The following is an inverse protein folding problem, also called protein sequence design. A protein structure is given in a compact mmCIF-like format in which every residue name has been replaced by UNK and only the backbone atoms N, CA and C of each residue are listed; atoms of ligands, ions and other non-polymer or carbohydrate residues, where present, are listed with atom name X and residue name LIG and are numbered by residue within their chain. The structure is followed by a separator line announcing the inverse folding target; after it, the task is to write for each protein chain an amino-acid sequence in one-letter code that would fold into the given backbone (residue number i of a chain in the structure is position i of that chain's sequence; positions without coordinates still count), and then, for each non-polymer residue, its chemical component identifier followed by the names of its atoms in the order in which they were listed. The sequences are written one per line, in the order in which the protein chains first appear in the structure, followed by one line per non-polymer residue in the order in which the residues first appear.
data_IF_356887128973
#
_entry.id   IF_356887128973
#
_cell.length_a   1.000
_cell.length_b   1.000
_cell.length_c   1.000
_cell.angle_alpha   90.00
_cell.angle_beta   90.00
_cell.angle_gamma   90.00
#
_symmetry.space_group_name_H-M   'P 1'
#
loop_
_entity.id
_entity.type
_entity.pdbx_description
1 polymer ?
#
# COMPACT_ATOMS: atom_id res chain seq x y z
N UNK A 1 23.94 -2.98 10.87
CA UNK A 1 22.52 -3.01 11.65
C UNK A 1 22.81 -4.77 12.05
N UNK A 2 22.75 -6.04 12.82
CA UNK A 2 22.68 -7.22 13.17
C UNK A 2 21.43 -7.69 12.07
N UNK A 3 21.82 -8.74 11.39
CA UNK A 3 20.72 -9.24 10.09
C UNK A 3 19.42 -9.87 11.17
N UNK A 4 20.23 -10.66 12.22
CA UNK A 4 18.97 -11.42 13.32
C UNK A 4 18.12 -10.31 14.00
N UNK A 5 18.44 -8.85 13.84
CA UNK A 5 17.31 -7.68 14.02
C UNK A 5 16.47 -7.27 12.78
N UNK A 6 16.94 -7.30 11.68
CA UNK A 6 16.05 -7.29 10.37
C UNK A 6 15.13 -8.01 10.32
N UNK A 7 15.81 -9.63 10.43
CA UNK A 7 14.69 -10.48 10.30
C UNK A 7 13.83 -10.71 11.28
N UNK A 8 13.94 -10.35 12.63
CA UNK A 8 12.46 -10.06 13.39
C UNK A 8 11.76 -9.03 13.32
N UNK A 9 12.21 -8.04 12.78
CA UNK A 9 11.16 -6.85 12.09
C UNK A 9 10.45 -7.10 11.15
N UNK A 10 11.06 -7.97 9.69
CA UNK A 10 10.12 -8.42 8.93
C UNK A 10 9.52 -9.51 9.41
N UNK A 11 9.68 -10.08 10.24
CA UNK A 11 8.92 -11.41 10.95
C UNK A 11 7.25 -10.38 11.66
N UNK A 12 8.01 -9.21 12.29
CA UNK A 12 6.85 -8.86 13.16
C UNK A 12 5.89 -8.21 11.85
N UNK A 13 6.16 -7.44 11.16
CA UNK A 13 5.65 -6.62 10.09
C UNK A 13 4.69 -7.34 9.74
N UNK A 14 5.47 -8.56 9.00
CA UNK A 14 4.74 -9.73 8.25
C UNK A 14 3.29 -9.94 8.93
N UNK A 15 3.60 -10.35 10.56
CA UNK A 15 3.04 -10.84 11.25
C UNK A 15 1.43 -10.32 11.66
N UNK A 16 2.12 -8.44 11.41
CA UNK A 16 1.15 -7.87 11.99
C UNK A 16 -0.06 -7.59 10.99
N UNK A 17 0.83 -7.71 9.54
CA UNK A 17 0.33 -7.36 8.29
C UNK A 17 -1.10 -8.55 8.30
N UNK A 18 -0.63 -9.89 8.29
CA UNK A 18 -1.43 -11.67 8.20
C UNK A 18 -2.53 -10.96 9.74
N UNK A 19 -2.23 -10.32 10.58
CA UNK A 19 -2.91 -10.86 11.42
C UNK A 19 -3.77 -9.63 11.26
N UNK A 20 -3.92 -7.95 10.96
CA UNK A 20 -4.71 -7.14 10.81
C UNK A 20 -5.72 -7.52 9.27
N UNK A 21 -5.73 -8.69 8.75
CA UNK A 21 -5.93 -9.27 7.36
C UNK A 21 -7.04 -9.99 8.22
N UNK A 22 -6.13 -11.06 8.86
CA UNK A 22 -7.34 -12.08 9.03
C UNK A 22 -8.25 -11.85 10.30
N UNK A 23 -7.72 -10.64 11.21
CA UNK A 23 -8.97 -10.09 12.18
C UNK A 23 -10.20 -9.24 11.48
N UNK A 24 -9.67 -8.65 10.23
CA UNK A 24 -10.76 -8.20 9.84
C UNK A 24 -11.67 -9.04 9.01
N UNK A 25 -11.50 -10.07 8.58
CA UNK A 25 -11.86 -11.33 8.06
C UNK A 25 -12.82 -11.86 8.75
N UNK A 26 -12.32 -11.87 10.16
CA UNK A 26 -13.13 -12.78 11.36
C UNK A 26 -14.55 -12.56 11.59
N UNK A 27 -13.62 -10.41 11.89
CA UNK A 27 -15.30 -9.25 12.47
C UNK A 27 -16.15 -9.73 11.01
N UNK A 28 -17.36 -10.10 10.85
CA UNK A 28 -18.71 -9.77 10.52
C UNK A 28 -18.74 -8.30 10.15
N UNK A 29 -17.82 -7.05 9.58
CA UNK A 29 -17.94 -5.77 9.79
C UNK A 29 -18.88 -5.55 8.83
N UNK A 30 -19.83 -4.52 9.10
CA UNK A 30 -21.10 -4.04 8.29
C UNK A 30 -20.50 -3.06 7.38
N UNK A 31 -21.88 -2.22 6.86
CA UNK A 31 -21.28 -1.55 5.91
C UNK A 31 -20.56 -0.19 6.34
N UNK A 32 -21.15 0.44 7.40
CA UNK A 32 -20.22 1.47 8.16
C UNK A 32 -18.22 0.96 8.50
N UNK A 33 -17.96 -0.20 9.64
CA UNK A 33 -16.77 0.48 9.59
C UNK A 33 -15.72 0.01 8.06
N UNK A 34 -16.47 -1.22 6.82
CA UNK A 34 -15.44 -1.25 6.00
C UNK A 34 -15.10 0.36 5.22
N UNK A 35 -16.28 1.01 5.22
CA UNK A 35 -16.13 2.25 4.39
C UNK A 35 -14.67 3.10 5.24
N UNK A 36 -14.71 2.85 6.52
CA UNK A 36 -13.70 3.62 7.91
C UNK A 36 -12.55 2.84 7.32
N UNK A 37 -11.96 1.52 7.43
CA UNK A 37 -11.27 0.78 6.91
C UNK A 37 -10.26 1.00 5.56
N UNK A 38 -11.36 1.14 4.37
CA UNK A 38 -11.09 1.36 2.77
C UNK A 38 -10.48 2.93 3.15
N UNK A 39 -10.97 4.01 3.73
CA UNK A 39 -10.89 5.06 3.76
C UNK A 39 -9.43 5.90 4.47
N UNK A 40 -9.48 4.99 5.46
CA UNK A 40 -7.96 4.85 6.77
C UNK A 40 -6.85 3.98 5.62
N UNK A 41 -7.04 2.67 4.75
CA UNK A 41 -6.00 2.04 3.96
C UNK A 41 -5.48 3.17 3.03
N UNK A 42 -6.32 3.87 2.25
CA UNK A 42 -6.50 5.01 1.48
C UNK A 42 -5.64 6.25 1.84
N UNK A 43 -5.70 6.66 3.46
CA UNK A 43 -4.84 7.49 4.29
C UNK A 43 -3.67 6.80 4.03
N UNK A 44 -2.92 5.94 4.38
CA UNK A 44 -1.72 5.20 4.58
C UNK A 44 -1.16 5.24 3.42
N UNK A 45 -1.66 4.61 2.31
CA UNK A 45 -1.22 4.81 1.06
C UNK A 45 -0.93 6.32 1.33
N UNK A 46 -1.47 7.06 0.62
CA UNK A 46 -1.21 8.61 0.60
C UNK A 46 -0.03 9.11 2.01
N UNK A 47 -0.36 8.57 2.66
CA UNK A 47 0.99 8.82 3.67
C UNK A 47 2.31 8.68 3.44
N UNK A 48 2.69 6.88 2.72
CA UNK A 48 3.82 6.66 2.76
C UNK A 48 4.03 7.65 1.46
N UNK A 49 3.24 7.58 0.87
CA UNK A 49 3.76 8.89 -0.83
C UNK A 49 4.08 10.05 -0.41
N UNK A 50 3.43 10.67 0.24
CA UNK A 50 4.24 12.00 0.83
C UNK A 50 5.16 11.91 2.09
N UNK A 51 4.99 10.95 2.84
CA UNK A 51 6.52 10.82 4.03
C UNK A 51 7.82 10.22 3.43
N UNK A 52 7.33 9.16 2.69
CA UNK A 52 8.35 8.15 2.67
C UNK A 52 8.74 8.94 1.11
N UNK A 53 8.28 7.96 0.30
CA UNK A 53 8.50 8.32 -1.33
C UNK A 53 8.72 9.05 -1.73
N UNK A 54 8.08 10.03 -1.83
CA UNK A 54 8.46 11.48 -2.61
C UNK A 54 9.41 12.22 -1.72
N UNK A 55 10.28 12.22 -0.71
CA UNK A 55 11.25 12.81 -0.06
C UNK A 55 12.49 11.77 -0.47
N UNK A 56 12.05 10.54 -0.56
CA UNK A 56 13.33 9.69 -0.69
C UNK A 56 14.24 9.84 -2.37
N UNK A 57 12.51 9.57 -3.25
CA UNK A 57 12.83 10.16 -4.53
C UNK A 57 13.30 11.24 -4.69
N UNK A 58 13.26 12.57 -4.28
CA UNK A 58 13.44 13.99 -4.79
C UNK A 58 15.38 14.08 -3.66
N UNK A 59 15.59 13.04 -2.66
CA UNK A 59 16.95 13.24 -2.88
C UNK A 59 17.90 12.44 -3.23
N UNK A 60 17.37 11.75 -4.57
CA UNK A 60 18.32 11.01 -5.26
C UNK A 60 17.95 11.61 -6.87
N UNK A 61 17.00 12.13 -7.23
CA UNK A 61 16.44 12.43 -8.80
C UNK A 61 16.12 14.39 -8.56
N UNK A 62 15.95 14.83 -9.59
CA UNK A 62 15.28 15.90 -9.47
C UNK A 62 14.21 15.95 -9.71
N UNK A 63 13.78 17.05 -9.39
CA UNK A 63 12.23 17.07 -8.74
C UNK A 63 11.31 17.06 -10.50
N UNK A 64 12.03 17.19 -11.35
CA UNK A 64 10.81 17.23 -12.62
C UNK A 64 10.97 15.35 -13.13
N UNK A 65 11.82 14.66 -12.99
CA UNK A 65 11.91 13.60 -12.81
C UNK A 65 10.94 12.76 -11.99
N UNK A 66 11.13 13.72 -10.87
CA UNK A 66 9.90 12.68 -9.82
C UNK A 66 8.57 13.23 -10.15
N UNK A 67 8.41 13.72 -10.79
CA UNK A 67 6.90 14.70 -11.10
C UNK A 67 6.81 13.85 -12.26
N UNK A 68 7.54 14.05 -13.09
CA UNK A 68 6.89 12.98 -14.47
C UNK A 68 6.57 11.43 -14.03
N UNK A 69 7.68 10.76 -12.79
CA UNK A 69 7.56 9.41 -12.66
C UNK A 69 6.14 9.13 -12.01
N UNK A 70 5.86 10.31 -10.99
CA UNK A 70 4.84 10.16 -9.98
C UNK A 70 3.38 10.21 -11.12
N UNK A 71 3.81 11.22 -11.89
CA UNK A 71 2.28 11.58 -13.16
C UNK A 71 2.37 10.04 -14.10
N UNK A 72 3.44 9.73 -14.58
CA UNK A 72 2.86 8.50 -15.16
C UNK A 72 2.58 6.83 -14.37
N UNK A 73 2.49 7.14 -13.22
CA UNK A 73 2.16 6.51 -12.29
C UNK A 73 0.23 6.55 -12.21
N UNK A 74 -0.02 7.61 -11.80
CA UNK A 74 -1.35 8.05 -11.62
C UNK A 74 -1.80 7.49 -13.02
N UNK A 75 -1.17 8.28 -14.35
CA UNK A 75 -1.94 8.08 -15.16
C UNK A 75 -2.48 6.46 -16.25
N UNK A 76 -1.05 5.75 -15.83
CA UNK A 76 -1.15 3.84 -15.70
C UNK A 76 -2.28 3.48 -14.75
N UNK A 77 -2.22 4.11 -13.62
CA UNK A 77 -3.54 3.61 -12.89
C UNK A 77 -5.18 4.05 -13.20
N UNK A 78 -5.01 5.02 -13.56
CA UNK A 78 -5.94 5.77 -14.29
C UNK A 78 -6.66 5.09 -15.39
N UNK A 79 -5.66 4.76 -16.72
CA UNK A 79 -5.69 3.91 -17.57
C UNK A 79 -6.57 2.53 -17.30
N UNK A 80 -6.08 2.05 -16.56
CA UNK A 80 -6.16 0.37 -16.29
C UNK A 80 -7.85 0.98 -16.10
N UNK A 81 -8.12 1.65 -14.27
CA UNK A 81 -9.25 1.53 -14.05
C UNK A 81 -10.47 2.14 -15.20
N UNK A 82 -9.84 3.06 -16.12
CA UNK A 82 -11.25 3.09 -17.12
C UNK A 82 -11.25 2.47 -18.26
N UNK A 83 -9.57 1.39 -18.32
CA UNK A 83 -10.28 0.77 -19.89
C UNK A 83 -10.38 -1.23 -19.03
N UNK A 84 -9.36 -1.61 -18.03
CA UNK A 84 -9.69 -2.80 -18.01
C UNK A 84 -10.83 -3.13 -16.35
N UNK A 85 -10.89 -2.24 -15.77
CA UNK A 85 -11.86 -2.85 -14.23
C UNK A 85 -13.01 -1.82 -14.44
N UNK A 86 -13.60 -1.78 -14.68
CA UNK A 86 -14.92 -0.61 -14.69
C UNK A 86 -15.36 -0.28 -13.32
N UNK A 87 -14.92 -1.55 -12.28
CA UNK A 87 -14.91 -1.16 -10.54
C UNK A 87 -13.63 -1.21 -10.26
N UNK A 88 -13.45 -0.15 -8.97
CA UNK A 88 -11.95 -0.25 -8.82
C UNK A 88 -11.85 -1.73 -7.88
N UNK A 89 -11.19 -2.63 -7.52
CA UNK A 89 -11.13 -3.77 -6.63
C UNK A 89 -11.41 -3.42 -5.24
N UNK A 90 -10.70 -2.36 -4.60
CA UNK A 90 -10.53 -1.96 -2.97
C UNK A 90 -12.25 -1.35 -2.80
N UNK A 91 -12.63 -0.71 -4.03
CA UNK A 91 -14.06 -0.25 -3.73
C UNK A 91 -14.91 -1.30 -4.01
N UNK A 92 -14.71 -2.29 -4.91
CA UNK A 92 -15.59 -3.26 -4.93
C UNK A 92 -15.70 -4.35 -3.45
N UNK A 93 -14.64 -4.26 -2.76
CA UNK A 93 -15.42 -4.46 -1.52
C UNK A 93 -15.85 -4.40 -0.51
N UNK A 94 -16.40 -2.75 -0.72
CA UNK A 94 -17.62 -2.75 0.32
C UNK A 94 -18.63 -2.37 -0.49
N UNK A 95 -19.04 -2.65 -2.22
CA UNK A 95 -19.91 -2.60 -2.44
C UNK A 95 -20.51 -4.02 -2.87
N UNK A 96 -20.08 -5.08 -1.23
CA UNK A 96 -20.88 -6.02 -1.46
C UNK A 96 -22.35 -5.94 -0.55
N UNK A 97 -23.84 -5.86 -1.16
CA UNK A 97 -25.20 -5.63 -0.20
C UNK A 97 -25.29 -6.90 0.08
N UNK A 98 -25.87 -6.79 1.35
CA UNK A 98 -26.70 -7.72 2.01
C UNK A 98 -27.11 -8.58 1.48
N UNK A 99 -27.39 -9.24 0.30
CA UNK A 99 -28.77 -9.88 -0.48
C UNK A 99 -28.22 -11.16 -1.27
N UNK A 100 -26.18 -11.36 -1.26
CA UNK A 100 -26.42 -12.41 -1.92
C UNK A 100 -25.19 -13.63 -1.28
N UNK A 101 -25.80 -13.73 0.18
CA UNK A 101 -25.23 -14.15 1.65
C UNK A 101 -24.41 -15.38 1.85
N UNK A 102 -23.83 -16.10 0.80
CA UNK A 102 -23.46 -17.89 1.21
C UNK A 102 -22.35 -18.20 0.33
N UNK A 103 -22.10 -17.50 -0.74
CA UNK A 103 -20.80 -17.73 -1.80
C UNK A 103 -19.80 -16.71 -1.88
N UNK A 104 -20.35 -15.40 -1.72
CA UNK A 104 -19.21 -14.60 -2.04
C UNK A 104 -18.58 -13.93 -1.10
N UNK A 105 -18.86 -14.50 0.50
CA UNK A 105 -18.09 -14.16 1.27
C UNK A 105 -16.55 -14.62 1.17
N UNK A 106 -16.65 -15.85 0.55
CA UNK A 106 -15.00 -16.65 0.65
C UNK A 106 -14.43 -15.73 -0.73
N UNK A 107 -14.85 -15.22 -1.56
CA UNK A 107 -14.23 -14.46 -2.50
C UNK A 107 -13.64 -13.17 -1.99
N UNK A 108 -14.74 -12.46 -1.33
CA UNK A 108 -14.17 -11.16 0.07
C UNK A 108 -13.16 -11.43 0.74
N UNK A 109 -13.33 -12.91 1.30
CA UNK A 109 -11.94 -12.98 1.97
C UNK A 109 -11.32 -13.13 1.84
N UNK A 110 -11.06 -13.98 0.51
CA UNK A 110 -9.94 -14.32 -0.43
C UNK A 110 -9.20 -13.01 -0.84
N UNK A 111 -9.82 -11.90 -0.89
CA UNK A 111 -9.42 -10.40 -1.77
C UNK A 111 -8.89 -10.07 -0.77
N UNK A 112 -9.85 -10.12 0.80
CA UNK A 112 -8.40 -9.28 2.19
C UNK A 112 -7.40 -9.84 2.17
N UNK A 113 -7.05 -11.61 2.06
CA UNK A 113 -6.18 -12.23 2.71
C UNK A 113 -4.80 -11.49 1.14
N UNK A 114 -5.66 -11.86 -0.15
CA UNK A 114 -4.45 -11.58 -0.78
C UNK A 114 -4.09 -10.52 -0.97
N UNK A 115 -5.07 -9.28 -0.67
CA UNK A 115 -4.28 -7.64 -0.67
C UNK A 115 -3.50 -7.63 0.76
N UNK A 116 -3.65 -8.09 1.83
CA UNK A 116 -2.84 -8.31 3.27
C UNK A 116 -1.66 -8.60 2.38
N UNK A 117 -1.09 -10.09 2.12
CA UNK A 117 -0.02 -10.48 1.30
C UNK A 117 0.58 -9.33 0.63
N UNK A 118 -0.31 -9.10 -0.34
CA UNK A 118 0.05 -7.66 -1.57
C UNK A 118 1.09 -6.48 -0.41
N UNK A 119 0.64 -5.70 0.66
CA UNK A 119 0.69 -4.56 1.04
C UNK A 119 1.83 -4.91 1.99
N UNK A 120 1.56 -6.44 2.30
CA UNK A 120 2.59 -6.76 3.27
C UNK A 120 3.95 -7.20 2.72
N UNK A 121 4.15 -7.41 1.28
CA UNK A 121 4.71 -7.61 0.49
C UNK A 121 5.75 -6.44 -0.18
N UNK A 122 4.74 -4.87 -0.10
CA UNK A 122 5.18 -3.63 -0.51
C UNK A 122 6.20 -3.24 0.98
N UNK A 123 5.53 -3.23 2.05
CA UNK A 123 5.90 -3.03 2.87
C UNK A 123 7.63 -3.52 3.14
N UNK A 124 7.06 -4.69 3.17
CA UNK A 124 8.63 -5.15 3.11
C UNK A 124 9.99 -4.39 2.22
N UNK A 125 9.50 -4.88 0.59
CA UNK A 125 10.35 -3.93 -0.08
C UNK A 125 10.48 -2.85 0.02
N UNK A 126 9.60 -1.70 0.23
CA UNK A 126 10.03 -0.57 0.66
C UNK A 126 11.41 -0.29 2.08
N UNK A 127 10.98 -2.05 2.84
CA UNK A 127 12.34 -0.98 3.83
C UNK A 127 13.24 -2.62 3.89
N UNK A 128 13.58 -3.12 3.27
CA UNK A 128 14.95 -3.87 2.55
C UNK A 128 15.52 -3.01 1.40
N UNK A 129 14.73 -2.47 0.79
CA UNK A 129 15.60 -1.27 -0.42
C UNK A 129 16.85 -1.06 -0.34
N UNK A 130 17.10 -0.91 1.14
CA UNK A 130 18.73 -0.43 1.68
C UNK A 130 19.50 -1.35 1.90
N UNK A 131 19.74 -2.69 2.22
CA UNK A 131 20.55 -3.55 2.92
C UNK A 131 20.41 -5.08 2.63
N UNK A 132 20.59 -5.71 2.09
CA UNK A 132 20.95 -7.06 1.69
C UNK A 132 19.26 -7.81 1.16
N UNK A 133 20.07 -9.39 0.72
CA UNK A 133 19.54 -10.57 0.27
C UNK A 133 19.16 -11.15 1.61
N UNK A 134 17.57 -11.71 0.95
CA UNK A 134 16.66 -12.60 2.38
C UNK A 134 16.16 -13.98 1.27
N UNK A 135 16.43 -15.16 1.57
CA UNK A 135 16.22 -16.25 1.12
C UNK A 135 14.34 -16.91 1.40
N UNK A 136 13.78 -17.06 0.16
CA UNK A 136 12.24 -17.51 0.70
C UNK A 136 12.05 -17.95 -0.55
N UNK A 137 11.44 -18.94 -0.25
CA UNK A 137 9.97 -19.77 -1.06
C UNK A 137 10.20 -20.07 -2.85
N UNK A 138 10.28 -20.79 -3.64
CA UNK A 138 10.91 -21.00 -5.02
C UNK A 138 10.14 -19.84 -5.54
N UNK A 139 8.79 -19.66 -5.91
CA UNK A 139 8.11 -18.70 -6.34
C UNK A 139 8.39 -17.13 -6.18
N UNK A 140 8.32 -16.72 -4.41
CA UNK A 140 8.93 -15.86 -4.42
C UNK A 140 9.82 -15.59 -4.24
N UNK A 141 11.16 -16.48 -4.15
CA UNK A 141 12.16 -16.36 -4.71
C UNK A 141 12.84 -16.30 -6.14
N UNK A 142 12.28 -16.46 -7.02
CA UNK A 142 12.30 -16.24 -8.75
C UNK A 142 11.52 -14.46 -9.20
N UNK A 143 10.39 -14.86 -7.86
CA UNK A 143 10.23 -12.96 -8.70
C UNK A 143 11.33 -11.91 -7.88
N UNK A 144 11.60 -12.38 -6.62
CA UNK A 144 12.52 -11.56 -5.85
C UNK A 144 13.82 -11.47 -6.29
N UNK A 145 14.44 -12.41 -7.47
CA UNK A 145 15.82 -12.64 -7.65
C UNK A 145 15.54 -12.21 -9.06
N UNK A 146 14.24 -11.78 -10.03
CA UNK A 146 14.19 -11.28 -11.05
C UNK A 146 14.01 -9.96 -10.79
N UNK A 147 13.41 -9.09 -9.94
CA UNK A 147 13.24 -8.04 -9.02
C UNK A 147 15.05 -7.84 -8.60
N UNK A 148 15.56 -8.43 -8.14
CA UNK A 148 16.61 -8.47 -7.57
C UNK A 148 17.86 -8.14 -8.17
N UNK A 149 17.95 -9.17 -9.71
CA UNK A 149 18.71 -9.38 -10.51
C UNK A 149 18.71 -8.28 -11.52
N UNK A 150 17.47 -7.39 -11.66
CA UNK A 150 17.36 -6.03 -12.45
C UNK A 150 17.65 -4.93 -11.46
N UNK A 151 17.01 -5.14 -10.59
CA UNK A 151 16.83 -3.87 -9.40
C UNK A 151 18.52 -3.61 -8.22
N UNK A 152 19.03 -4.70 -7.97
CA UNK A 152 20.32 -4.68 -7.69
C UNK A 152 21.47 -4.39 -8.50
N UNK A 153 21.31 -4.15 -9.54
CA UNK A 153 22.37 -3.28 -11.04
C UNK A 153 21.22 -2.27 -11.09
N UNK A 154 20.35 -1.16 -10.85
CA UNK A 154 19.51 -0.59 -10.35
C UNK A 154 20.66 0.53 -9.90
N UNK A 155 20.57 1.60 -10.38
CA UNK A 155 21.44 2.61 -10.20
C UNK A 155 20.46 3.68 -8.75
N UNK A 156 20.79 3.67 -8.25
CA UNK A 156 19.89 4.39 -6.70
C UNK A 156 18.62 6.14 -7.60
N UNK A 157 19.48 6.44 -8.87
CA UNK A 157 18.69 6.85 -9.56
C UNK A 157 17.35 6.84 -9.97
N UNK A 158 17.36 5.46 -10.73
CA UNK A 158 16.28 4.36 -11.31
C UNK A 158 15.21 4.06 -10.05
N UNK A 159 15.97 3.76 -8.85
CA UNK A 159 14.75 3.11 -7.74
C UNK A 159 14.34 4.62 -7.25
N UNK A 160 14.89 5.53 -7.09
CA UNK A 160 13.68 6.81 -7.05
C UNK A 160 12.64 7.16 -7.68
N UNK A 161 12.98 6.89 -9.03
CA UNK A 161 12.02 6.76 -10.19
C UNK A 161 11.01 6.18 -10.27
N UNK A 162 11.05 4.61 -9.85
CA UNK A 162 10.47 3.48 -9.99
C UNK A 162 9.45 3.72 -8.80
N UNK A 163 10.33 4.16 -7.35
CA UNK A 163 9.47 4.29 -6.64
C UNK A 163 8.57 5.38 -6.20
N UNK A 164 8.75 6.54 -7.04
CA UNK A 164 8.08 7.90 -7.18
C UNK A 164 6.53 7.29 -8.55
N UNK A 165 7.56 6.41 -9.31
CA UNK A 165 6.06 5.95 -10.36
C UNK A 165 4.98 4.79 -9.31
N UNK A 166 5.06 4.45 -8.56
CA UNK A 166 4.41 3.38 -7.22
C UNK A 166 3.71 4.35 -6.92
N UNK A 167 4.10 5.86 -5.80
CA UNK A 167 3.39 6.76 -5.72
C UNK A 167 2.70 7.34 -6.23
N UNK A 168 2.64 7.43 -7.08
CA UNK A 168 1.68 7.79 -8.40
C UNK A 168 0.47 7.38 -8.68
N UNK A 169 0.73 5.80 -8.31
CA UNK A 169 -0.37 5.07 -8.33
C UNK A 169 -1.23 4.90 -7.27
N UNK A 170 -0.63 5.01 -5.90
CA UNK A 170 -0.76 4.91 -4.61
C UNK A 170 -1.60 6.10 -4.55
N UNK A 171 -1.52 7.47 -4.94
CA UNK A 171 -1.92 8.79 -4.95
C UNK A 171 -3.54 8.32 -5.70
N UNK A 172 -3.21 7.88 -7.06
CA UNK A 172 -4.69 7.76 -7.90
C UNK A 172 -5.72 7.14 -6.89
N UNK A 173 -4.83 5.68 -6.42
CA UNK A 173 -5.79 4.69 -5.41
C UNK A 173 -6.43 5.63 -4.63
N UNK A 174 -5.87 6.34 -3.78
CA UNK A 174 -6.46 6.95 -3.11
C UNK A 174 -7.25 7.77 -2.92
N UNK A 175 -6.99 8.74 -3.64
CA UNK A 175 -8.14 9.90 -4.20
C UNK A 175 -9.38 8.84 -4.90
N UNK A 176 -9.43 8.17 -5.46
CA UNK A 176 -10.31 7.34 -6.43
C UNK A 176 -11.34 6.49 -4.75
N UNK A 177 -10.73 6.01 -4.26
CA UNK A 177 -11.02 5.39 -2.99
C UNK A 177 -11.66 6.53 -2.21
N UNK A 178 -11.72 7.74 -1.82
CA UNK A 178 -12.10 8.62 -0.70
C UNK A 178 -13.44 9.57 -1.75
N UNK A 179 -12.89 9.62 -2.71
CA UNK A 179 -14.11 9.66 -3.59
C UNK A 179 -15.34 9.07 -4.04
N UNK A 180 -14.75 7.83 -3.98
CA UNK A 180 -16.28 6.80 -4.39
C UNK A 180 -16.95 7.26 -3.34
N UNK A 181 -16.00 6.66 -1.57
CA UNK A 181 -17.20 6.24 -0.18
C UNK A 181 -17.77 8.02 -0.08
N UNK A 182 -17.39 9.17 -0.66
CA UNK A 182 -17.12 10.24 0.08
C UNK A 182 -18.76 10.86 -0.47
N UNK A 183 -19.03 10.35 -2.34
CA UNK A 183 -20.41 10.60 -3.04
C UNK A 183 -21.32 9.64 -2.51
N UNK A 184 -21.17 8.92 -1.88
CA UNK A 184 -22.05 7.78 -0.90
C UNK A 184 -22.38 7.56 0.14
N UNK A 185 -21.64 7.44 1.26
CA UNK A 185 -21.38 7.53 2.67
C UNK A 185 -21.19 9.01 3.16
N UNK A 186 -21.51 9.08 4.66
CA UNK A 186 -21.07 10.08 5.52
C UNK A 186 -19.71 10.42 5.56
N UNK A 187 -19.59 11.97 4.98
CA UNK A 187 -18.78 12.35 4.88
C UNK A 187 -17.30 13.13 5.69
N UNK A 188 -18.41 12.83 6.65
CA UNK A 188 -17.62 13.05 8.27
C UNK A 188 -16.71 11.43 8.50
N UNK A 189 -17.55 10.17 8.76
CA UNK A 189 -16.74 9.10 8.60
C UNK A 189 -15.50 8.50 7.73
N UNK A 190 -15.80 9.28 6.17
CA UNK A 190 -14.63 8.99 5.60
C UNK A 190 -13.37 9.84 5.60
N UNK A 191 -13.55 10.83 5.98
CA UNK A 191 -12.36 12.50 6.13
C UNK A 191 -11.72 12.00 7.34
N UNK A 192 -12.79 11.45 8.25
CA UNK A 192 -11.77 11.05 10.26
C UNK A 192 -11.31 10.05 9.77
N UNK A 193 -11.20 8.70 8.98
CA UNK A 193 -10.58 7.87 8.71
C UNK A 193 -9.77 7.76 8.04
N UNK A 194 -9.95 8.51 7.03
CA UNK A 194 -8.63 8.87 5.94
C UNK A 194 -7.32 9.62 6.70
N UNK A 195 -8.29 10.75 7.05
CA UNK A 195 -7.09 11.60 8.20
C UNK A 195 -6.40 11.36 8.80
N UNK A 196 -6.88 10.22 9.64
CA UNK A 196 -5.77 9.22 10.93
C UNK A 196 -5.13 8.04 10.10
N UNK A 197 -5.79 7.57 9.06
CA UNK A 197 -4.34 6.69 8.66
C UNK A 197 -3.32 7.92 7.43
N UNK A 198 -3.23 9.16 7.03
CA UNK A 198 -2.19 10.13 6.97
C UNK A 198 -1.17 10.22 8.36
N UNK A 199 -2.12 10.82 9.13
CA UNK A 199 -1.45 11.45 10.51
C UNK A 199 -0.52 10.20 10.97
N UNK A 200 -1.10 8.73 10.91
CA UNK A 200 -0.71 7.39 11.68
C UNK A 200 0.67 7.51 10.91
N UNK A 201 0.74 7.76 9.55
CA UNK A 201 1.99 7.79 8.96
C UNK A 201 3.00 9.05 9.20
N UNK A 202 2.34 9.67 9.32
CA UNK A 202 3.39 11.19 8.86
C UNK A 202 4.27 11.08 11.41
N UNK A 203 3.21 10.85 11.95
CA UNK A 203 3.52 10.38 13.22
C UNK A 203 4.73 9.18 13.26
N UNK A 204 4.33 8.38 12.64
CA UNK A 204 5.35 7.16 12.61
C UNK A 204 7.19 7.37 12.18
N UNK A 205 6.72 8.37 10.99
CA UNK A 205 7.89 8.91 10.16
C UNK A 205 8.75 9.89 10.96
N UNK A 206 7.69 10.56 11.88
CA UNK A 206 8.57 11.30 13.28
C UNK A 206 9.17 11.03 13.91
N UNK A 207 8.63 9.56 14.59
CA UNK A 207 8.76 8.66 15.73
C UNK A 207 9.95 8.40 15.30
N UNK A 208 10.44 7.70 13.85
CA UNK A 208 11.59 7.12 13.60
C UNK A 208 12.58 8.09 13.89
N UNK A 209 12.46 9.00 13.11
CA UNK A 209 13.63 10.25 13.08
C UNK A 209 14.04 10.75 14.52
N UNK A 210 13.00 10.66 15.60
CA UNK A 210 13.83 11.24 16.65
C UNK A 210 13.89 9.71 17.48
N UNK A 211 14.11 8.89 17.15
CA UNK A 211 14.40 6.98 17.57
C UNK A 211 16.09 7.36 17.10
N UNK A 212 16.16 7.66 15.80
CA UNK A 212 16.94 7.70 14.86
C UNK A 212 18.35 8.72 15.29
N UNK A 213 18.21 9.75 15.49
CA UNK A 213 19.10 10.93 16.18
C UNK A 213 19.41 10.66 17.26
#
# INVERSE_FOLDING_TARGET
MDAKIIFWQVIAAYAFALGGGTLSTSIRLSHKPLCALISFAAGTLLGVTFFAILPESLATNQWWMVTIALVTGYALFFFISKYVHHVCPACAASHFDEDATRRFSQIASALIVALSIHSATDGIALGIGREFHVAANWSLFLALCIAFFFLANASIFWLGLIMAHVGGGFFYLAAHAVLGEMVRHGKQLVITSFCAGVALIGILNICLRILAS
#
